data_IF_173761930514
#
_entry.id   IF_173761930514
#
_cell.length_a   1.000
_cell.length_b   1.000
_cell.length_c   1.000
_cell.angle_alpha   90.00
_cell.angle_beta   90.00
_cell.angle_gamma   90.00
#
_symmetry.space_group_name_H-M   'P 1'
#
loop_
_entity.id
_entity.type
_entity.pdbx_description
1 polymer ?
#
# COMPACT_ATOMS: atom_id res chain seq x y z
N UNK A 1 1.99 -11.88 15.87
CA UNK A 1 2.45 -12.16 14.78
C UNK A 1 3.78 -11.51 14.93
N UNK A 2 5.08 -11.63 14.76
CA UNK A 2 5.94 -11.01 14.91
C UNK A 2 7.23 -10.89 13.46
N UNK A 3 7.04 -9.97 12.53
CA UNK A 3 7.95 -9.79 11.36
C UNK A 3 9.06 -8.87 11.42
N UNK A 4 10.21 -9.35 10.86
CA UNK A 4 11.19 -8.30 10.53
C UNK A 4 10.99 -6.58 9.82
N UNK A 5 11.89 -6.00 10.59
CA UNK A 5 11.56 -4.83 9.74
C UNK A 5 11.81 -4.66 7.77
N UNK A 6 12.37 -6.00 7.31
CA UNK A 6 12.51 -6.43 5.74
C UNK A 6 11.60 -6.93 5.39
N UNK A 7 10.83 -7.89 6.64
CA UNK A 7 9.48 -8.34 6.08
C UNK A 7 8.46 -7.39 6.03
N UNK A 8 8.38 -6.46 6.81
CA UNK A 8 7.49 -5.51 6.46
C UNK A 8 7.49 -4.71 5.57
N UNK A 9 8.97 -4.08 5.16
CA UNK A 9 9.33 -3.54 3.92
C UNK A 9 8.56 -4.21 2.33
N UNK A 10 9.17 -5.10 2.55
CA UNK A 10 8.54 -6.16 1.14
C UNK A 10 6.87 -6.43 1.40
N UNK A 11 6.24 -6.81 2.63
CA UNK A 11 4.59 -6.51 2.64
C UNK A 11 4.37 -4.99 1.46
N UNK A 12 5.47 -4.15 2.20
CA UNK A 12 4.70 -2.88 2.25
C UNK A 12 5.08 -2.57 0.18
N UNK A 13 6.09 -2.75 0.13
CA UNK A 13 6.27 -2.85 -1.23
C UNK A 13 5.78 -3.60 -2.65
N UNK A 14 5.44 -5.03 -2.11
CA UNK A 14 4.36 -5.26 -2.94
C UNK A 14 2.42 -5.02 -2.85
N UNK A 15 2.31 -4.35 -1.62
CA UNK A 15 1.23 -3.87 -1.33
C UNK A 15 1.33 -2.74 -2.44
N UNK A 16 2.27 -2.04 -2.27
CA UNK A 16 2.75 -0.52 -3.04
C UNK A 16 2.47 -0.90 -4.65
N UNK A 17 2.65 -2.04 -5.00
CA UNK A 17 2.23 -2.63 -6.30
C UNK A 17 1.29 -3.32 -6.87
N UNK A 18 0.11 -3.44 -6.03
CA UNK A 18 -1.13 -3.82 -6.20
C UNK A 18 -1.35 -4.91 -6.26
N UNK A 19 0.03 -5.73 -5.29
CA UNK A 19 -0.46 -7.02 -4.87
C UNK A 19 -1.47 -7.20 -3.77
N UNK A 20 -1.72 -8.58 -3.80
CA UNK A 20 -2.09 -8.78 -2.31
C UNK A 20 -1.24 -9.85 -1.25
N UNK A 21 -1.31 -9.50 0.07
CA UNK A 21 0.02 -10.16 0.78
C UNK A 21 -0.59 -10.69 2.11
N UNK A 22 -0.30 -11.91 2.06
CA UNK A 22 -0.56 -12.87 3.04
C UNK A 22 0.33 -13.39 4.09
N UNK A 23 0.25 -13.31 5.37
CA UNK A 23 1.35 -13.94 6.42
C UNK A 23 0.42 -15.06 6.91
N UNK A 24 1.04 -16.28 6.77
CA UNK A 24 1.10 -17.65 7.61
C UNK A 24 1.39 -17.54 8.86
N UNK A 25 -0.07 -17.34 9.91
CA UNK A 25 0.51 -17.18 11.00
C UNK A 25 0.71 -18.40 11.92
N UNK A 26 0.98 -19.46 11.36
CA UNK A 26 1.60 -20.49 11.60
C UNK A 26 2.63 -20.74 11.51
N UNK A 27 3.70 -20.76 10.09
CA UNK A 27 4.95 -21.20 9.53
C UNK A 27 5.47 -19.70 9.68
N UNK A 28 4.79 -18.43 9.80
CA UNK A 28 5.67 -17.06 9.57
C UNK A 28 5.93 -17.20 7.89
N UNK A 29 5.78 -17.85 6.72
CA UNK A 29 5.65 -17.45 5.62
C UNK A 29 4.73 -16.78 4.81
N UNK A 30 5.20 -15.42 4.26
CA UNK A 30 4.45 -14.54 3.54
C UNK A 30 4.30 -15.03 1.83
N UNK A 31 2.68 -15.17 1.51
CA UNK A 31 2.94 -15.47 -0.03
C UNK A 31 1.86 -13.77 -0.42
N UNK A 32 2.80 -13.50 -1.89
CA UNK A 32 2.40 -12.27 -2.57
C UNK A 32 1.79 -12.83 -3.40
N UNK A 33 0.17 -12.47 -4.09
CA UNK A 33 -0.59 -12.71 -5.11
C UNK A 33 -1.06 -11.63 -5.96
N UNK A 34 -0.99 -11.78 -7.07
CA UNK A 34 -2.02 -10.88 -7.77
C UNK A 34 -3.40 -10.72 -7.63
N UNK A 35 -3.78 -9.13 -7.12
CA UNK A 35 -5.03 -8.85 -7.03
C UNK A 35 -5.96 -9.05 -8.07
N UNK A 36 -6.29 -10.27 -8.69
CA UNK A 36 -7.55 -10.43 -9.83
C UNK A 36 -8.73 -9.89 -10.02
N UNK A 37 -9.18 -9.02 -8.63
CA UNK A 37 -10.78 -8.00 -8.66
C UNK A 37 -9.90 -6.73 -9.22
N UNK A 38 -8.54 -6.12 -9.20
CA UNK A 38 -8.50 -5.48 -9.42
C UNK A 38 -7.33 -5.08 -10.72
N UNK A 39 -6.99 -6.64 -11.57
CA UNK A 39 -6.75 -6.87 -12.61
C UNK A 39 -7.60 -7.72 -13.67
N UNK A 40 -8.30 -6.67 -14.42
CA UNK A 40 -9.32 -6.88 -15.69
C UNK A 40 -8.24 -7.78 -16.44
N UNK A 41 -8.36 -9.58 -16.78
CA UNK A 41 -7.39 -9.88 -17.56
C UNK A 41 -6.19 -10.65 -17.44
N UNK A 42 -6.16 -10.22 -16.21
CA UNK A 42 -4.36 -11.18 -15.49
C UNK A 42 -5.56 -12.83 -15.77
N UNK A 43 -4.55 -14.09 -16.36
CA UNK A 43 -4.70 -15.38 -16.19
C UNK A 43 -4.56 -16.04 -14.83
N UNK A 44 -5.45 -16.47 -15.12
CA UNK A 44 -6.33 -16.71 -12.81
C UNK A 44 -4.97 -18.30 -13.06
N UNK A 45 -5.00 -18.73 -13.81
CA UNK A 45 -3.73 -19.78 -13.82
C UNK A 45 -2.59 -20.08 -13.15
N UNK A 46 -1.87 -18.83 -13.72
CA UNK A 46 -1.07 -18.50 -12.52
C UNK A 46 -0.70 -18.32 -11.41
N UNK A 47 -1.77 -18.42 -10.53
CA UNK A 47 -1.71 -18.34 -9.07
C UNK A 47 -3.08 -18.79 -8.30
N UNK A 48 -3.63 -19.93 -8.85
CA UNK A 48 -4.74 -21.09 -8.90
C UNK A 48 -4.27 -21.75 -7.27
N UNK A 49 -2.91 -22.61 -7.59
CA UNK A 49 -2.88 -22.63 -6.71
C UNK A 49 -2.26 -22.34 -5.42
N UNK A 50 -2.04 -21.37 -5.66
CA UNK A 50 -1.99 -20.25 -4.36
C UNK A 50 -3.11 -19.74 -3.63
N UNK A 51 -4.14 -19.32 -4.47
CA UNK A 51 -5.39 -18.88 -4.05
C UNK A 51 -6.23 -20.17 -3.50
N UNK A 52 -5.94 -21.12 -3.68
CA UNK A 52 -7.03 -22.27 -3.27
C UNK A 52 -6.04 -22.79 -1.92
N UNK A 53 -4.73 -22.44 -1.85
CA UNK A 53 -4.03 -22.97 -0.56
C UNK A 53 -4.30 -21.80 0.85
N UNK A 54 -5.06 -20.52 0.14
CA UNK A 54 -5.00 -19.90 1.10
C UNK A 54 -6.43 -20.19 1.17
N UNK A 55 -7.29 -20.25 0.54
CA UNK A 55 -8.44 -19.87 0.83
C UNK A 55 -8.98 -21.92 1.40
N UNK A 56 -8.13 -22.67 1.37
CA UNK A 56 -8.39 -24.17 2.00
C UNK A 56 -8.09 -23.71 3.61
N UNK A 57 -7.05 -23.16 4.02
CA UNK A 57 -6.80 -22.63 5.21
C UNK A 57 -6.70 -21.14 5.29
N UNK A 58 -8.21 -20.48 5.26
CA UNK A 58 -8.07 -19.21 5.64
C UNK A 58 -7.85 -18.55 7.10
N UNK A 59 -7.81 -19.56 7.74
CA UNK A 59 -8.18 -18.79 9.55
C UNK A 59 -6.69 -18.97 9.86
N UNK A 60 -5.22 -19.42 8.75
CA UNK A 60 -4.26 -19.29 9.32
C UNK A 60 -3.91 -18.39 8.87
N UNK A 61 -4.11 -17.86 7.94
CA UNK A 61 -3.72 -16.40 7.18
C UNK A 61 -4.08 -15.30 7.37
N UNK A 62 -3.25 -14.49 8.15
CA UNK A 62 -3.67 -13.17 7.87
C UNK A 62 -3.29 -12.05 6.75
N UNK A 63 -4.59 -11.78 5.99
CA UNK A 63 -4.51 -10.90 4.96
C UNK A 63 -4.47 -9.24 5.34
N UNK A 64 -3.08 -8.75 4.67
CA UNK A 64 -2.59 -7.47 4.50
C UNK A 64 -3.35 -6.58 3.97
N UNK A 65 -4.04 -5.14 4.66
CA UNK A 65 -4.82 -4.32 3.59
C UNK A 65 -4.07 -3.63 3.21
N UNK A 66 -3.96 -3.18 2.13
CA UNK A 66 -3.17 -1.91 1.71
C UNK A 66 -4.28 -0.52 1.36
N UNK A 67 -3.54 -0.05 0.71
CA UNK A 67 -3.59 1.73 0.52
C UNK A 67 -5.33 1.91 -0.29
N UNK A 68 -6.12 2.05 0.64
CA UNK A 68 -7.39 2.65 -0.08
C UNK A 68 -7.33 3.87 -0.84
N UNK A 69 -8.62 4.40 -1.46
CA UNK A 69 -8.66 5.38 -2.81
C UNK A 69 -8.08 6.73 -1.97
N UNK A 70 -9.53 6.92 -0.34
CA UNK A 70 -9.71 7.73 0.43
C UNK A 70 -8.18 8.02 1.02
N UNK A 71 -7.48 6.95 1.84
CA UNK A 71 -6.34 6.65 2.23
C UNK A 71 -4.83 7.60 1.29
N UNK A 72 -5.02 7.03 0.14
CA UNK A 72 -4.19 7.66 -0.64
C UNK A 72 -4.66 8.84 -1.09
N UNK A 73 -5.88 9.43 -1.00
CA UNK A 73 -5.87 10.87 -1.19
C UNK A 73 -5.50 11.52 -0.01
N UNK A 74 -5.57 11.20 1.25
CA UNK A 74 -5.14 12.10 2.49
C UNK A 74 -3.79 12.46 2.14
N UNK A 75 -3.34 11.09 1.95
CA UNK A 75 -1.42 11.07 1.77
C UNK A 75 -1.27 12.37 1.35
N UNK A 76 -1.80 12.06 -0.08
CA UNK A 76 -1.27 12.92 -1.45
C UNK A 76 -1.55 14.73 -0.42
N UNK A 77 -2.61 14.92 0.00
CA UNK A 77 -2.80 16.09 0.87
C UNK A 77 -1.54 16.48 1.72
N UNK A 78 -1.90 15.10 2.55
CA UNK A 78 -0.63 15.58 3.75
C UNK A 78 0.74 15.76 3.19
N UNK A 79 1.26 15.45 1.78
CA UNK A 79 2.29 15.27 1.03
C UNK A 79 2.48 16.96 0.48
N UNK A 80 1.17 17.14 -0.01
CA UNK A 80 1.11 18.73 -0.54
C UNK A 80 1.41 19.76 0.69
N UNK A 81 1.14 19.56 1.43
CA UNK A 81 1.12 20.27 2.69
C UNK A 81 2.49 20.72 3.41
N UNK A 82 3.25 19.51 3.45
CA UNK A 82 4.61 19.52 3.81
C UNK A 82 5.28 20.20 2.67
N UNK A 83 5.00 20.42 1.56
CA UNK A 83 6.35 20.84 0.66
C UNK A 83 6.57 22.28 0.88
N UNK A 84 7.75 22.38 0.80
CA UNK A 84 8.64 23.46 0.97
C UNK A 84 8.64 24.64 0.14
N UNK A 85 8.51 23.80 -1.36
CA UNK A 85 8.43 24.53 -2.65
C UNK A 85 7.18 25.37 -2.89
N UNK A 86 6.43 26.63 -2.36
CA UNK A 86 6.06 27.45 -2.27
C UNK A 86 4.49 27.16 -3.64
N UNK A 87 5.41 27.50 -4.97
CA UNK A 87 4.85 27.25 -6.15
C UNK A 87 3.94 25.92 -6.44
N UNK A 88 5.08 24.54 -6.16
CA UNK A 88 5.01 23.17 -6.15
C UNK A 88 3.57 22.99 -4.85
N UNK A 89 3.72 23.43 -3.76
CA UNK A 89 2.43 23.41 -3.20
C UNK A 89 1.32 23.42 -3.59
N UNK A 90 1.24 24.99 -3.99
CA UNK A 90 -0.17 25.42 -4.43
C UNK A 90 -0.39 24.58 -5.73
N UNK A 91 0.70 24.20 -6.62
CA UNK A 91 -0.18 23.51 -7.80
C UNK A 91 -0.49 22.13 -7.20
N UNK A 92 -0.10 21.29 -6.50
CA UNK A 92 0.05 20.11 -6.04
C UNK A 92 -1.57 20.18 -4.83
N UNK A 93 -1.94 21.05 -4.29
CA UNK A 93 -3.67 21.37 -3.70
C UNK A 93 -4.22 22.00 -4.51
N UNK A 94 -4.13 22.76 -5.65
CA UNK A 94 -4.83 23.16 -6.63
C UNK A 94 -5.04 21.39 -7.61
N UNK A 95 -4.37 20.78 -7.63
CA UNK A 95 -4.47 19.44 -8.92
C UNK A 95 -5.83 18.71 -8.03
N UNK A 96 -5.61 18.26 -6.28
CA UNK A 96 -6.34 17.54 -5.60
C UNK A 96 -7.56 18.62 -5.74
N UNK A 97 -8.17 19.50 -5.66
CA UNK A 97 -9.15 19.97 -5.93
C UNK A 97 -9.66 20.31 -7.75
N UNK A 98 -9.10 19.62 -8.35
CA UNK A 98 -9.69 19.20 -9.57
C UNK A 98 -10.36 17.74 -10.00
N UNK A 99 -11.62 17.89 -10.97
CA UNK A 99 -11.80 16.51 -11.35
C UNK A 99 -10.55 15.43 -11.88
N UNK A 100 -10.51 14.28 -11.55
CA UNK A 100 -9.63 13.51 -11.24
C UNK A 100 -8.30 13.62 -10.68
N UNK A 101 -8.41 14.02 -9.34
CA UNK A 101 -7.10 14.12 -8.68
C UNK A 101 -5.96 13.45 -8.75
N UNK A 102 -6.10 12.67 -8.23
CA UNK A 102 -4.95 11.12 -8.17
C UNK A 102 -3.62 11.73 -9.78
N UNK A 103 -4.51 11.52 -10.93
CA UNK A 103 -3.96 11.71 -12.33
C UNK A 103 -3.80 13.05 -12.05
N UNK A 104 -4.12 14.63 -12.06
CA UNK A 104 -3.42 15.45 -11.42
C UNK A 104 -2.20 15.97 -11.16
N UNK A 105 -2.71 15.28 -9.54
CA UNK A 105 -1.64 15.13 -8.72
C UNK A 105 0.13 14.21 -9.28
N UNK A 106 -0.36 13.68 -9.80
CA UNK A 106 0.76 12.79 -10.54
C UNK A 106 1.27 13.29 -11.28
N UNK A 107 0.91 13.79 -12.49
CA UNK A 107 1.96 14.79 -13.17
C UNK A 107 2.13 16.18 -12.78
N UNK A 108 1.54 16.69 -11.94
CA UNK A 108 2.24 17.77 -11.00
C UNK A 108 3.32 17.18 -10.50
N UNK A 109 3.92 16.14 -9.82
CA UNK A 109 4.60 15.03 -9.03
C UNK A 109 5.86 14.90 -10.07
N UNK A 110 5.62 14.46 -11.46
CA UNK A 110 6.57 13.74 -12.28
C UNK A 110 6.83 14.74 -13.09
N UNK A 111 6.74 15.84 -13.02
CA UNK A 111 7.58 16.88 -13.53
C UNK A 111 7.66 17.71 -12.12
N UNK A 112 8.25 17.24 -11.12
CA UNK A 112 8.55 18.25 -10.35
C UNK A 112 9.95 18.15 -9.93
N UNK A 113 10.93 17.32 -10.47
CA UNK A 113 12.12 16.79 -10.23
C UNK A 113 12.20 16.23 -8.65
N UNK A 114 13.38 16.72 -8.17
CA UNK A 114 13.92 15.77 -6.50
C UNK A 114 12.59 15.80 -5.79
N UNK A 115 11.70 16.73 -5.93
CA UNK A 115 10.08 16.45 -5.47
C UNK A 115 9.44 14.67 -5.45
N UNK A 116 10.14 14.02 -6.88
CA UNK A 116 9.17 13.23 -7.28
C UNK A 116 9.80 11.95 -6.02
N UNK A 117 11.01 11.97 -6.16
CA UNK A 117 11.78 10.74 -4.88
C UNK A 117 11.39 11.18 -3.35
N UNK A 118 11.04 12.35 -3.37
CA UNK A 118 10.66 12.97 -1.74
C UNK A 118 9.04 12.42 -1.80
N UNK A 119 8.27 12.34 -2.64
CA UNK A 119 6.69 11.92 -2.49
C UNK A 119 6.45 10.51 -2.41
N UNK A 120 7.48 9.64 -3.47
CA UNK A 120 7.64 7.93 -3.70
C UNK A 120 7.99 7.96 -1.76
N UNK A 121 9.51 8.29 -1.18
CA UNK A 121 9.83 7.96 -0.03
C UNK A 121 8.63 8.27 1.27
N UNK A 122 8.19 9.41 1.12
CA UNK A 122 6.69 9.61 1.61
C UNK A 122 5.88 8.73 1.65
N UNK A 123 5.20 8.04 0.69
CA UNK A 123 4.07 7.06 0.35
C UNK A 123 4.50 6.08 0.95
N UNK A 124 6.05 5.34 0.82
CA UNK A 124 6.47 4.26 1.16
C UNK A 124 6.38 4.18 2.64
N UNK A 125 6.84 5.54 3.31
CA UNK A 125 6.74 5.34 4.81
C UNK A 125 5.20 5.32 5.25
N UNK A 126 4.07 5.65 4.83
CA UNK A 126 3.34 5.45 4.74
C UNK A 126 2.41 4.23 5.12
N UNK A 127 2.45 3.38 3.94
CA UNK A 127 2.44 2.35 3.83
C UNK A 127 3.26 1.15 4.58
N UNK A 128 4.23 1.29 4.97
CA UNK A 128 4.96 0.57 6.25
C UNK A 128 4.58 0.91 7.60
N UNK A 129 4.33 2.17 7.89
CA UNK A 129 3.93 2.86 8.92
C UNK A 129 2.20 1.80 9.29
N UNK A 130 1.56 1.79 7.85
CA UNK A 130 -0.39 1.02 7.53
C UNK A 130 0.37 -0.38 7.69
N UNK A 131 1.58 -1.18 7.79
CA UNK A 131 1.59 -2.67 7.65
C UNK A 131 1.97 -2.21 9.27
N UNK A 132 2.66 -2.12 10.30
CA UNK A 132 2.73 -1.91 11.48
C UNK A 132 2.02 -1.77 12.18
N UNK A 133 0.91 -1.50 11.79
CA UNK A 133 -0.24 -0.88 12.60
C UNK A 133 -1.51 -1.85 12.57
N UNK A 134 -1.10 -2.92 11.78
CA UNK A 134 -2.20 -3.68 11.04
C UNK A 134 -1.56 -4.89 12.34
N UNK A 135 -0.16 -5.28 11.96
CA UNK A 135 0.65 -5.74 13.21
C UNK A 135 0.69 -5.89 14.43
N UNK A 136 0.60 -4.49 15.03
CA UNK A 136 0.28 -4.34 16.14
C UNK A 136 -1.32 -4.16 16.51
N UNK A 137 -2.53 -4.46 16.02
CA UNK A 137 -4.11 -4.58 16.08
C UNK A 137 -4.27 -5.81 16.35
N UNK A 138 -3.22 -6.41 15.27
CA UNK A 138 -3.69 -7.83 15.10
C UNK A 138 -2.64 -9.14 16.88
N UNK A 139 -1.91 -8.26 16.77
CA UNK A 139 -1.54 -8.53 18.77
C UNK A 139 -1.71 -8.74 19.70
N UNK A 140 -2.89 -6.99 19.55
CA UNK A 140 -3.52 -6.74 21.03
C UNK A 140 -4.34 -7.22 20.66
N UNK A 141 -5.39 -7.63 19.54
CA UNK A 141 -7.01 -8.65 19.62
C UNK A 141 -6.39 -10.17 20.08
N UNK A 142 -5.22 -10.26 20.07
CA UNK A 142 -4.66 -11.84 20.82
C UNK A 142 -4.50 -12.20 22.13
N UNK A 143 -4.56 -10.73 23.10
CA UNK A 143 -4.34 -10.81 24.65
C UNK A 143 -5.42 -10.28 25.11
N UNK A 144 -6.71 -10.38 24.20
CA UNK A 144 -8.21 -10.12 25.33
C UNK A 144 -9.21 -11.60 24.99
#
# INVERSE_FOLDING_TARGET
MKLTEKQIAEIADNLNSGMRCFYNLKTGQIKTVLNLDKWIGAEEEFWEEEYKEIADNQADYFEFEGLESHDTFKIMTAFAEHVDDIKLKARLISALNKRKPFRNFKWEIDNSGAYRQQWFDFKMMQIIERVKEQIDFKNEDFNE
#
